data_IF_995957285594
#
_entry.id   IF_995957285594
#
_cell.length_a   1.000
_cell.length_b   1.000
_cell.length_c   1.000
_cell.angle_alpha   90.00
_cell.angle_beta   90.00
_cell.angle_gamma   90.00
#
_symmetry.space_group_name_H-M   'P 1'
#
loop_
_entity.id
_entity.type
_entity.pdbx_description
1 polymer ?
#
# COMPACT_ATOMS: atom_id res chain seq x y z
N UNK A 1 7.77 -16.02 7.95
CA UNK A 1 6.58 -14.83 7.78
C UNK A 1 6.93 -13.41 7.83
N UNK A 2 6.37 -13.18 6.67
CA UNK A 2 6.35 -11.82 6.25
C UNK A 2 5.41 -11.30 7.22
N UNK A 3 5.75 -10.09 7.73
CA UNK A 3 4.88 -9.20 8.77
C UNK A 3 4.79 -7.64 8.16
N UNK A 4 3.84 -7.14 8.26
CA UNK A 4 3.85 -5.67 7.44
C UNK A 4 3.56 -4.54 8.56
N UNK A 5 4.57 -4.38 9.50
CA UNK A 5 3.65 -3.01 10.63
C UNK A 5 3.37 -2.00 10.38
N UNK A 6 4.19 -1.51 9.14
CA UNK A 6 3.61 0.12 8.49
C UNK A 6 2.82 -0.28 7.53
N UNK A 7 2.46 -1.06 7.18
CA UNK A 7 1.05 -1.33 6.22
C UNK A 7 -0.55 -1.25 7.40
N UNK A 8 0.33 -1.91 8.09
CA UNK A 8 -1.05 -2.42 9.32
C UNK A 8 -1.43 -1.12 9.59
N UNK A 9 -0.43 -0.42 10.18
CA UNK A 9 -0.61 0.93 11.07
C UNK A 9 -1.10 2.01 9.81
N UNK A 10 -1.11 2.25 8.84
CA UNK A 10 -1.39 2.73 7.70
C UNK A 10 -3.13 2.26 7.52
N UNK A 11 -2.96 0.68 7.44
CA UNK A 11 -4.91 0.69 7.08
C UNK A 11 -5.62 0.96 8.75
N UNK A 12 -4.86 1.22 9.52
CA UNK A 12 -5.53 1.61 11.30
C UNK A 12 -5.70 2.84 11.07
N UNK A 13 -4.95 3.49 10.24
CA UNK A 13 -5.54 4.76 10.20
C UNK A 13 -6.66 5.19 9.59
N UNK A 14 -6.16 4.42 8.43
CA UNK A 14 -7.69 4.54 7.09
C UNK A 14 -9.11 4.31 7.86
N UNK A 15 -8.45 2.72 8.97
CA UNK A 15 -10.12 2.59 10.04
C UNK A 15 -10.46 3.65 10.18
N UNK A 16 -9.81 4.35 11.09
CA UNK A 16 -10.18 5.48 11.91
C UNK A 16 -10.91 6.68 11.17
N UNK A 17 -10.44 7.01 9.85
CA UNK A 17 -10.67 7.80 9.24
C UNK A 17 -12.18 7.52 8.58
N UNK A 18 -11.99 6.23 7.94
CA UNK A 18 -13.67 5.59 7.88
C UNK A 18 -14.44 5.34 8.53
N UNK A 19 -14.68 5.67 10.04
CA UNK A 19 -14.66 5.50 11.28
C UNK A 19 -15.85 7.02 11.25
N UNK A 20 -14.68 7.98 11.49
CA UNK A 20 -15.19 9.23 10.84
C UNK A 20 -16.21 9.87 9.66
N UNK A 21 -15.96 9.15 9.19
CA UNK A 21 -16.89 9.66 7.50
C UNK A 21 -18.15 8.70 7.88
N UNK A 22 -18.02 7.74 8.52
CA UNK A 22 -19.33 7.01 9.07
C UNK A 22 -20.35 8.38 9.90
N UNK A 23 -19.70 8.41 10.54
CA UNK A 23 -19.92 10.01 11.47
C UNK A 23 -20.46 10.98 10.72
N UNK A 24 -19.95 11.03 10.06
CA UNK A 24 -19.93 12.14 9.01
C UNK A 24 -21.75 12.41 8.01
N UNK A 25 -21.58 11.07 7.77
CA UNK A 25 -22.88 10.47 6.88
C UNK A 25 -24.27 10.34 8.36
N UNK A 26 -23.83 10.01 9.25
CA UNK A 26 -25.04 9.96 10.17
C UNK A 26 -25.60 11.26 10.44
N UNK A 27 -24.02 12.86 10.46
CA UNK A 27 -24.60 13.70 10.92
C UNK A 27 -25.15 14.80 9.95
N UNK A 28 -25.57 14.00 8.44
CA UNK A 28 -26.16 14.95 7.41
C UNK A 28 -25.07 16.20 7.05
N UNK A 29 -23.93 15.54 6.45
CA UNK A 29 -23.38 15.94 6.39
C UNK A 29 -22.72 16.64 4.75
N UNK A 30 -22.77 17.80 3.84
CA UNK A 30 -22.90 17.31 2.79
C UNK A 30 -22.33 16.54 1.52
N UNK A 31 -23.13 16.14 0.67
CA UNK A 31 -22.78 14.83 -0.04
C UNK A 31 -21.12 15.30 -0.60
N UNK A 32 -20.87 16.33 -1.38
CA UNK A 32 -19.70 16.99 -1.76
C UNK A 32 -18.59 16.67 -0.68
N UNK A 33 -18.53 16.87 0.51
CA UNK A 33 -17.68 16.56 1.47
C UNK A 33 -17.58 15.37 1.97
N UNK A 34 -18.64 14.59 1.93
CA UNK A 34 -18.34 12.85 2.28
C UNK A 34 -17.71 12.32 1.02
N UNK A 35 -17.95 13.30 -0.10
CA UNK A 35 -17.42 12.40 -1.15
C UNK A 35 -15.70 12.35 -1.31
N UNK A 36 -15.14 13.85 -0.91
CA UNK A 36 -14.11 14.29 -0.87
C UNK A 36 -13.86 13.43 0.17
N UNK A 37 -14.18 12.95 1.19
CA UNK A 37 -13.54 12.22 2.27
C UNK A 37 -13.32 11.03 2.02
N UNK A 38 -14.09 10.41 1.66
CA UNK A 38 -14.19 8.48 1.24
C UNK A 38 -13.38 8.59 0.06
N UNK A 39 -12.89 9.49 -1.12
CA UNK A 39 -11.89 9.69 -2.21
C UNK A 39 -10.58 9.68 -1.18
N UNK A 40 -10.54 10.36 -0.23
CA UNK A 40 -8.69 10.01 0.67
C UNK A 40 -8.74 8.68 1.25
N UNK A 41 -9.94 8.24 1.86
CA UNK A 41 -9.91 6.66 2.64
C UNK A 41 -9.88 5.87 1.28
N UNK A 42 -9.98 5.96 0.11
CA UNK A 42 -10.32 5.13 -0.90
C UNK A 42 -8.95 5.34 -1.47
N UNK A 43 -7.91 6.46 -1.26
CA UNK A 43 -6.62 6.20 -2.09
C UNK A 43 -5.94 5.89 -0.58
N UNK A 44 -5.99 6.42 0.60
CA UNK A 44 -4.97 5.78 1.29
C UNK A 44 -5.26 3.84 1.42
N UNK A 45 -6.29 3.30 1.09
CA UNK A 45 -6.04 1.82 1.42
C UNK A 45 -5.66 1.51 -0.29
N UNK A 46 -5.47 2.30 -1.09
CA UNK A 46 -5.38 1.85 -2.14
C UNK A 46 -3.74 2.05 -2.49
N UNK A 47 -3.11 3.05 -1.61
CA UNK A 47 -1.16 3.27 -1.90
C UNK A 47 -1.12 1.98 -0.50
N UNK A 48 -1.55 1.55 0.63
CA UNK A 48 -1.30 0.22 1.15
C UNK A 48 -1.01 -0.76 0.52
N UNK A 49 -2.12 -1.30 -0.87
CA UNK A 49 -2.16 -1.98 -1.02
C UNK A 49 -1.03 -2.19 -2.21
N UNK A 50 -0.76 -0.95 -2.68
CA UNK A 50 0.50 -0.98 -3.34
C UNK A 50 1.97 -1.47 -2.77
N UNK A 51 1.55 -0.48 -1.55
CA UNK A 51 3.11 -1.06 -0.65
C UNK A 51 3.10 -2.37 -0.25
N UNK A 52 2.10 -2.67 -0.26
CA UNK A 52 2.19 -4.33 0.41
C UNK A 52 2.75 -5.18 -1.21
N UNK A 53 2.11 -4.67 -2.09
CA UNK A 53 2.59 -5.50 -3.19
C UNK A 53 4.16 -5.17 -3.54
N UNK A 54 4.61 -4.08 -3.53
CA UNK A 54 6.09 -3.92 -4.09
C UNK A 54 7.14 -4.23 -2.46
N UNK A 55 6.59 -4.58 -1.11
CA UNK A 55 7.04 -5.01 -0.32
C UNK A 55 7.57 -6.49 -0.77
N UNK A 56 6.22 -7.06 -0.82
CA UNK A 56 6.44 -8.47 -1.34
C UNK A 56 7.08 -9.00 -2.36
N UNK A 57 6.96 -8.29 -3.22
CA UNK A 57 7.75 -8.47 -4.71
C UNK A 57 9.07 -8.12 -4.77
N UNK A 58 9.25 -7.49 -3.65
CA UNK A 58 10.92 -7.24 -3.03
C UNK A 58 11.61 -8.61 -2.36
N UNK A 59 10.70 -8.37 -1.29
CA UNK A 59 11.38 -9.72 -0.37
C UNK A 59 11.09 -11.10 -1.15
N UNK A 60 10.57 -11.59 -2.08
CA UNK A 60 10.28 -12.45 -3.39
C UNK A 60 11.52 -12.62 -4.20
N UNK A 61 12.20 -11.89 -4.43
CA UNK A 61 13.16 -11.68 -6.06
C UNK A 61 14.18 -11.22 -4.91
N UNK A 62 14.23 -10.69 -3.82
CA UNK A 62 15.59 -10.76 -2.81
C UNK A 62 16.04 -12.53 -2.58
N UNK A 63 14.81 -13.25 -2.15
CA UNK A 63 15.35 -14.60 -1.46
C UNK A 63 15.76 -15.63 -3.01
N UNK A 64 15.25 -15.31 -4.01
CA UNK A 64 15.22 -15.89 -5.37
C UNK A 64 16.52 -15.64 -5.76
N UNK A 65 17.21 -14.33 -5.82
CA UNK A 65 18.40 -13.72 -6.48
C UNK A 65 19.69 -14.47 -6.01
N UNK A 66 19.47 -14.97 -4.70
CA UNK A 66 20.50 -15.06 -3.97
C UNK A 66 21.28 -16.26 -4.83
N UNK A 67 20.52 -17.40 -5.10
CA UNK A 67 20.45 -18.60 -5.87
C UNK A 67 21.04 -18.41 -7.79
N UNK A 68 20.85 -17.35 -7.79
CA UNK A 68 21.15 -16.95 -9.55
C UNK A 68 22.42 -16.12 -9.70
N UNK A 69 22.73 -16.64 -11.03
CA UNK A 69 24.53 -16.12 -11.42
C UNK A 69 24.03 -14.82 -11.59
N UNK A 70 25.39 -13.78 -11.27
CA UNK A 70 25.15 -12.41 -11.87
C UNK A 70 24.69 -12.05 -12.34
N UNK A 71 24.46 -12.02 -13.60
CA UNK A 71 23.94 -11.59 -14.39
C UNK A 71 22.23 -11.51 -14.71
N UNK A 72 21.84 -12.61 -13.87
CA UNK A 72 20.65 -12.42 -13.84
C UNK A 72 19.71 -11.98 -12.47
N UNK A 73 21.23 -11.87 -11.13
CA UNK A 73 20.56 -10.61 -10.45
C UNK A 73 21.08 -9.39 -10.49
N UNK A 74 21.61 -8.63 -11.48
CA UNK A 74 21.99 -7.76 -12.01
C UNK A 74 20.54 -7.17 -12.48
N UNK A 75 19.94 -7.98 -13.77
CA UNK A 75 18.63 -7.57 -13.91
C UNK A 75 17.33 -7.61 -12.83
N UNK A 76 17.52 -8.50 -11.99
CA UNK A 76 16.73 -8.32 -10.78
C UNK A 76 16.74 -7.01 -9.86
N UNK A 77 18.28 -6.74 -9.75
CA UNK A 77 17.65 -5.47 -9.55
C UNK A 77 17.85 -4.21 -10.33
N UNK A 78 17.73 -4.02 -11.47
CA UNK A 78 17.02 -3.11 -11.83
C UNK A 78 15.59 -3.42 -12.34
N UNK A 79 15.00 -4.35 -12.18
CA UNK A 79 13.62 -4.47 -12.17
C UNK A 79 13.09 -3.92 -10.91
N UNK A 80 13.54 -5.04 -9.70
CA UNK A 80 13.19 -3.82 -8.22
C UNK A 80 13.57 -2.51 -7.94
N UNK A 81 14.38 -2.10 -8.60
CA UNK A 81 14.65 -0.23 -9.01
C UNK A 81 13.22 0.23 -9.48
N UNK A 82 12.54 -0.11 -10.67
CA UNK A 82 11.60 0.26 -11.59
C UNK A 82 9.92 -0.04 -10.67
N UNK A 83 10.19 -1.34 -10.27
CA UNK A 83 8.85 -1.92 -9.54
C UNK A 83 8.51 -0.41 -8.36
N UNK A 84 9.27 0.40 -8.00
CA UNK A 84 9.22 1.39 -6.82
C UNK A 84 7.91 2.31 -7.11
N UNK A 85 8.32 2.56 -8.54
CA UNK A 85 7.24 3.51 -9.78
C UNK A 85 6.08 3.12 -10.03
N UNK A 86 5.54 2.04 -9.52
CA UNK A 86 4.24 2.03 -9.30
C UNK A 86 2.70 2.41 -9.26
#
# INVERSE_FOLDING_TARGET
>A
MHKFPEIAARLKRAQGHLAAVIDMIESDRECMELAQQLHAVEKAIGNAKKELIKDHIHHCIEETSEALPREFRDLIKEFQGVVKYL
#
